data_IF_601017034752
#
_entry.id   IF_601017034752
#
_cell.length_a   1.000
_cell.length_b   1.000
_cell.length_c   1.000
_cell.angle_alpha   90.00
_cell.angle_beta   90.00
_cell.angle_gamma   90.00
#
_symmetry.space_group_name_H-M   'P 1'
#
loop_
_entity.id
_entity.type
_entity.pdbx_description
1 polymer ?
#
# COMPACT_ATOMS: atom_id res chain seq x y z
N UNK A 1 28.08 47.87 -63.60
CA UNK A 1 29.41 48.81 -62.28
C UNK A 1 28.80 49.15 -61.37
N UNK A 2 28.65 48.87 -59.71
CA UNK A 2 29.38 47.81 -59.47
C UNK A 2 29.28 46.71 -58.33
N UNK A 3 29.38 45.67 -58.36
CA UNK A 3 29.55 44.77 -56.60
C UNK A 3 28.68 45.27 -55.52
N UNK A 4 28.14 43.96 -55.26
CA UNK A 4 28.14 43.49 -53.95
C UNK A 4 27.84 42.24 -54.08
N UNK A 5 28.62 41.57 -54.36
CA UNK A 5 28.99 39.89 -54.30
C UNK A 5 29.19 39.62 -53.16
N UNK A 6 28.93 38.63 -52.52
CA UNK A 6 29.66 37.82 -51.41
C UNK A 6 30.22 37.76 -50.26
N UNK A 7 29.83 37.77 -49.46
CA UNK A 7 30.42 37.61 -47.58
C UNK A 7 29.18 36.36 -46.95
N UNK A 8 29.09 35.13 -47.50
CA UNK A 8 28.83 34.29 -47.14
C UNK A 8 29.35 32.85 -46.96
N UNK A 9 30.47 32.39 -46.78
CA UNK A 9 31.32 31.53 -46.40
C UNK A 9 32.68 31.76 -45.61
N UNK A 10 32.88 30.49 -44.65
CA UNK A 10 33.47 30.16 -43.48
C UNK A 10 33.09 30.27 -42.58
N UNK A 11 32.10 29.96 -41.73
CA UNK A 11 32.31 29.57 -40.36
C UNK A 11 31.99 28.10 -40.53
N UNK A 12 32.94 27.12 -40.76
CA UNK A 12 33.09 25.94 -40.95
C UNK A 12 34.11 25.65 -40.14
N UNK A 13 34.53 24.89 -39.09
CA UNK A 13 35.46 23.71 -38.14
C UNK A 13 36.50 24.40 -38.14
N UNK A 14 35.96 25.29 -36.54
CA UNK A 14 37.19 24.76 -35.36
C UNK A 14 36.35 24.36 -33.75
N UNK A 15 35.79 23.17 -34.27
CA UNK A 15 35.66 22.41 -33.28
C UNK A 15 36.50 22.28 -32.45
N UNK A 16 37.30 23.07 -31.13
CA UNK A 16 37.78 23.11 -29.97
C UNK A 16 38.14 21.47 -29.99
N UNK A 17 38.44 20.64 -29.52
CA UNK A 17 38.61 19.62 -28.53
C UNK A 17 38.38 19.66 -27.06
N UNK A 18 37.07 20.12 -26.63
CA UNK A 18 36.78 19.80 -25.69
C UNK A 18 36.94 18.79 -24.80
N UNK A 19 37.61 18.59 -23.59
CA UNK A 19 37.82 17.22 -23.07
C UNK A 19 36.81 16.67 -22.21
N UNK A 20 36.37 15.61 -23.27
CA UNK A 20 34.63 15.21 -22.71
C UNK A 20 34.81 15.23 -21.37
N UNK A 21 34.11 15.98 -20.25
CA UNK A 21 34.04 15.57 -18.62
C UNK A 21 33.99 13.97 -18.16
N UNK A 22 34.91 13.77 -17.50
CA UNK A 22 34.75 11.90 -17.22
C UNK A 22 33.09 11.52 -16.31
N UNK A 23 33.07 13.03 -15.48
CA UNK A 23 31.85 12.16 -14.46
C UNK A 23 30.88 13.54 -14.78
N UNK A 24 29.75 13.07 -13.94
CA UNK A 24 28.33 13.59 -13.73
C UNK A 24 28.67 15.30 -13.10
N UNK A 25 28.27 16.20 -13.22
CA UNK A 25 28.59 17.31 -11.82
C UNK A 25 26.92 17.17 -11.42
N UNK A 26 27.24 18.19 -10.16
CA UNK A 26 26.19 18.19 -9.33
C UNK A 26 24.55 18.95 -9.96
N UNK A 27 25.11 19.54 -11.24
CA UNK A 27 24.29 20.58 -11.90
C UNK A 27 23.90 19.53 -12.74
N UNK A 28 24.42 18.83 -13.76
CA UNK A 28 23.89 17.53 -14.37
C UNK A 28 22.87 16.64 -14.20
N UNK A 29 23.30 16.69 -12.80
CA UNK A 29 21.79 15.54 -12.21
C UNK A 29 21.06 16.30 -11.87
N UNK A 30 21.09 17.43 -11.53
CA UNK A 30 19.94 18.89 -10.89
C UNK A 30 19.00 18.79 -12.12
N UNK A 31 19.96 19.27 -12.98
CA UNK A 31 18.97 19.25 -14.45
C UNK A 31 18.21 17.72 -15.15
N UNK A 32 18.72 16.66 -14.77
CA UNK A 32 18.10 15.98 -15.40
C UNK A 32 16.94 15.25 -14.42
N UNK A 33 17.53 15.51 -13.31
CA UNK A 33 16.06 15.42 -12.42
C UNK A 33 14.94 16.35 -12.75
N UNK A 34 15.02 17.77 -12.85
CA UNK A 34 13.96 18.70 -13.16
C UNK A 34 13.51 18.16 -14.35
N UNK A 35 14.43 17.90 -15.51
CA UNK A 35 13.02 17.20 -16.53
C UNK A 35 12.48 15.79 -16.42
N UNK A 36 12.88 15.01 -15.96
CA UNK A 36 12.04 14.02 -15.65
C UNK A 36 11.02 14.36 -14.79
N UNK A 37 10.92 15.65 -13.66
CA UNK A 37 9.98 16.15 -13.09
C UNK A 37 9.13 16.71 -13.54
N UNK A 38 8.99 17.12 -15.25
CA UNK A 38 8.37 17.85 -16.28
C UNK A 38 7.55 16.99 -16.59
N UNK A 39 7.97 15.43 -16.74
CA UNK A 39 6.99 14.25 -17.37
C UNK A 39 6.36 13.99 -16.23
N UNK A 40 6.35 13.92 -14.98
CA UNK A 40 5.58 13.58 -13.94
C UNK A 40 4.38 14.81 -13.31
N UNK A 41 5.02 15.88 -13.18
CA UNK A 41 3.74 17.07 -12.71
C UNK A 41 3.45 17.45 -13.88
N UNK A 42 2.17 17.74 -13.97
CA UNK A 42 1.61 18.71 -14.93
C UNK A 42 0.70 19.74 -13.96
N UNK A 43 1.90 20.89 -14.03
CA UNK A 43 1.71 22.46 -13.62
C UNK A 43 -0.18 22.99 -13.86
N UNK A 44 -0.70 22.48 -14.94
CA UNK A 44 -2.11 23.07 -14.90
C UNK A 44 -2.97 22.17 -14.02
N UNK A 45 -3.13 21.11 -14.41
CA UNK A 45 -4.10 20.18 -13.18
C UNK A 45 -3.38 20.39 -11.91
N UNK A 46 -2.18 20.45 -11.25
CA UNK A 46 -1.43 20.37 -10.43
C UNK A 46 -1.42 18.90 -9.52
N UNK A 47 -1.33 17.92 -10.35
CA UNK A 47 -1.49 16.37 -10.59
C UNK A 47 -0.17 15.73 -11.08
N UNK A 48 0.30 15.03 -10.24
CA UNK A 48 1.14 14.00 -10.46
C UNK A 48 0.96 12.75 -10.93
N UNK A 49 0.76 12.23 -12.26
CA UNK A 49 0.14 10.74 -12.57
C UNK A 49 2.02 9.92 -13.11
N UNK A 50 1.59 8.72 -12.96
CA UNK A 50 2.50 7.66 -12.74
C UNK A 50 2.82 7.44 -14.72
N UNK A 51 4.37 7.53 -15.17
CA UNK A 51 4.87 8.03 -16.65
C UNK A 51 4.47 6.75 -17.05
N UNK A 52 3.76 7.35 -18.12
CA UNK A 52 3.09 6.05 -19.16
C UNK A 52 3.69 5.84 -20.41
N UNK A 53 4.44 6.83 -21.02
CA UNK A 53 5.64 6.88 -22.00
C UNK A 53 6.38 7.83 -22.03
N UNK A 54 7.10 7.99 -22.78
CA UNK A 54 8.65 7.43 -22.92
C UNK A 54 9.10 7.81 -21.17
N UNK A 55 9.53 6.30 -20.75
CA UNK A 55 10.50 6.20 -19.58
C UNK A 55 11.56 6.06 -19.69
N UNK A 56 12.25 7.18 -18.59
CA UNK A 56 13.55 7.54 -18.68
C UNK A 56 14.16 6.22 -18.11
N UNK A 57 13.77 4.98 -18.69
CA UNK A 57 14.85 3.75 -18.94
C UNK A 57 15.33 3.84 -20.87
N UNK A 58 14.71 4.49 -21.12
CA UNK A 58 14.53 4.80 -22.63
C UNK A 58 15.33 5.48 -23.82
N UNK A 59 16.06 5.03 -24.40
CA UNK A 59 17.11 5.93 -25.15
C UNK A 59 15.71 7.10 -25.91
N UNK A 60 14.63 7.00 -26.08
CA UNK A 60 14.16 7.62 -26.65
C UNK A 60 13.99 9.12 -25.85
N UNK A 61 13.50 8.87 -24.17
CA UNK A 61 13.31 9.88 -23.65
C UNK A 61 14.74 10.67 -23.48
N UNK A 62 15.95 10.27 -23.34
CA UNK A 62 17.07 10.86 -23.17
C UNK A 62 17.64 11.69 -24.06
N UNK A 63 17.34 11.22 -25.59
CA UNK A 63 17.03 11.72 -26.53
C UNK A 63 16.52 13.36 -26.84
N UNK A 64 15.13 13.13 -26.18
CA UNK A 64 14.25 14.25 -26.11
C UNK A 64 15.10 15.12 -25.29
N UNK A 65 15.34 14.78 -23.87
CA UNK A 65 16.57 15.81 -23.20
C UNK A 65 17.47 16.68 -23.62
N UNK A 66 18.68 15.76 -24.72
CA UNK A 66 19.42 16.25 -25.53
C UNK A 66 18.69 17.13 -25.97
N UNK A 67 17.64 17.18 -27.00
CA UNK A 67 17.16 17.89 -27.83
C UNK A 67 16.47 19.52 -27.23
N UNK A 68 16.17 19.06 -25.79
CA UNK A 68 15.68 20.40 -25.36
C UNK A 68 16.63 21.11 -24.27
N UNK A 69 17.58 20.76 -24.10
CA UNK A 69 18.46 21.36 -23.24
C UNK A 69 19.89 21.15 -23.82
N UNK A 70 20.36 21.29 -25.15
CA UNK A 70 21.38 21.32 -25.36
C UNK A 70 22.45 20.37 -25.10
N UNK A 71 22.40 19.41 -23.84
CA UNK A 71 23.20 18.64 -23.14
C UNK A 71 24.52 18.39 -24.33
N UNK A 72 25.49 18.17 -23.86
CA UNK A 72 26.67 17.75 -24.61
C UNK A 72 26.56 16.47 -24.45
N UNK A 73 26.35 15.55 -23.66
CA UNK A 73 26.30 14.63 -23.28
C UNK A 73 25.66 13.28 -24.30
N UNK A 74 26.37 12.16 -24.51
CA UNK A 74 25.81 11.29 -25.09
C UNK A 74 24.29 10.25 -24.46
N UNK A 75 23.25 10.25 -25.60
CA UNK A 75 22.31 9.69 -24.63
C UNK A 75 22.43 8.29 -24.09
N UNK A 76 23.21 7.74 -24.51
CA UNK A 76 23.77 6.20 -23.81
C UNK A 76 24.43 6.71 -22.49
N UNK A 77 24.76 7.57 -22.04
CA UNK A 77 25.77 7.68 -20.96
C UNK A 77 24.51 8.48 -20.07
N UNK A 78 23.60 9.55 -20.24
CA UNK A 78 22.85 9.64 -19.37
C UNK A 78 21.48 8.45 -18.79
N UNK A 79 21.46 7.76 -20.22
CA UNK A 79 20.45 6.35 -19.75
C UNK A 79 21.64 5.59 -18.45
N UNK A 80 22.47 5.65 -18.94
CA UNK A 80 23.19 4.89 -17.61
C UNK A 80 24.07 5.58 -16.10
N UNK A 81 23.60 6.53 -16.56
CA UNK A 81 23.64 7.49 -15.54
C UNK A 81 22.58 7.18 -14.55
N UNK A 82 20.98 7.07 -15.08
CA UNK A 82 19.97 7.06 -14.43
C UNK A 82 19.70 6.10 -13.16
N UNK A 83 20.05 4.94 -13.23
CA UNK A 83 20.11 4.01 -12.05
C UNK A 83 21.13 4.81 -11.37
N UNK A 84 22.27 5.31 -11.30
CA UNK A 84 23.34 5.78 -10.31
C UNK A 84 22.28 7.15 -9.40
N UNK A 85 21.53 7.92 -10.45
CA UNK A 85 20.60 9.17 -9.33
C UNK A 85 19.67 8.16 -8.94
N UNK A 86 18.67 7.21 -9.31
CA UNK A 86 17.86 6.86 -8.38
C UNK A 86 18.36 7.04 -6.98
N UNK A 87 19.33 6.16 -6.75
CA UNK A 87 20.23 5.76 -5.56
C UNK A 87 20.45 7.21 -4.82
N UNK A 88 20.39 8.62 -5.22
CA UNK A 88 20.55 9.84 -4.96
C UNK A 88 19.69 10.94 -4.52
N UNK A 89 18.55 10.23 -4.95
CA UNK A 89 17.64 11.36 -5.19
C UNK A 89 17.53 11.81 -4.13
N UNK A 90 17.10 11.05 -2.34
CA UNK A 90 16.95 11.66 -1.22
C UNK A 90 17.87 12.98 -1.18
N UNK A 91 19.39 13.06 -1.83
CA UNK A 91 20.12 13.99 -1.18
C UNK A 91 20.38 15.36 -2.16
N UNK A 92 19.14 15.18 -3.34
CA UNK A 92 19.11 16.09 -3.90
C UNK A 92 19.00 17.32 -3.59
N UNK A 93 19.04 18.14 -3.64
CA UNK A 93 18.49 19.65 -3.34
C UNK A 93 17.24 19.91 -3.46
N UNK A 94 16.29 19.52 -3.79
CA UNK A 94 15.11 19.32 -3.71
C UNK A 94 14.31 19.53 -2.62
N UNK A 95 13.26 20.33 -2.41
CA UNK A 95 11.81 20.08 -1.73
C UNK A 95 11.19 18.72 -1.94
N UNK A 96 11.01 18.18 -0.50
CA UNK A 96 10.35 17.22 -0.05
C UNK A 96 9.00 16.96 -1.18
N UNK A 97 8.12 17.94 -1.46
CA UNK A 97 7.14 17.43 -2.15
C UNK A 97 7.41 16.55 -3.35
N UNK A 98 8.35 17.28 -4.07
CA UNK A 98 9.26 17.21 -5.55
C UNK A 98 9.78 15.62 -5.37
N UNK A 99 10.34 15.39 -4.34
CA UNK A 99 11.04 14.13 -3.92
C UNK A 99 9.64 12.91 -3.91
N UNK A 100 8.62 13.29 -3.14
CA UNK A 100 7.78 12.56 -3.22
C UNK A 100 7.06 11.98 -4.65
N UNK A 101 6.90 13.26 -5.49
CA UNK A 101 6.37 13.38 -6.65
C UNK A 101 7.28 12.49 -7.45
N UNK A 102 8.08 12.77 -7.76
CA UNK A 102 9.10 11.61 -8.16
C UNK A 102 9.52 10.37 -7.96
N UNK A 103 9.37 9.83 -6.45
CA UNK A 103 9.29 8.83 -6.23
C UNK A 103 7.78 8.16 -6.46
N UNK A 104 6.68 8.74 -6.41
CA UNK A 104 5.59 7.97 -6.48
C UNK A 104 5.47 7.76 -8.05
N UNK A 105 5.32 8.67 -9.06
CA UNK A 105 5.14 8.59 -10.75
C UNK A 105 6.33 7.63 -10.86
N UNK A 106 7.60 7.18 -10.69
CA UNK A 106 8.53 6.05 -10.93
C UNK A 106 8.48 4.92 -10.17
N UNK A 107 7.41 4.95 -9.24
CA UNK A 107 7.92 4.21 -8.24
C UNK A 107 8.98 3.06 -7.78
N UNK A 108 9.48 4.40 -6.69
CA UNK A 108 10.99 4.04 -6.30
C UNK A 108 10.32 3.95 -5.23
N UNK A 109 11.51 3.11 -4.05
CA UNK A 109 11.44 2.80 -3.23
C UNK A 109 12.19 4.02 -2.28
N UNK A 110 11.52 4.18 -1.27
CA UNK A 110 12.11 5.37 -0.58
C UNK A 110 12.76 4.79 0.95
N UNK A 111 14.05 5.90 0.23
CA UNK A 111 15.21 5.74 1.59
C UNK A 111 14.65 6.06 3.05
N UNK A 112 15.31 5.37 3.77
CA UNK A 112 14.76 5.39 5.47
C UNK A 112 15.05 6.88 6.10
N UNK A 113 16.18 7.19 5.83
CA UNK A 113 16.22 8.92 6.17
C UNK A 113 15.28 9.69 5.67
N UNK A 114 15.27 9.53 4.56
CA UNK A 114 14.35 10.52 3.70
C UNK A 114 12.83 10.37 3.98
N UNK A 115 12.75 9.14 4.68
CA UNK A 115 11.44 9.20 4.89
C UNK A 115 10.98 9.32 6.61
N UNK A 116 11.95 9.73 7.21
CA UNK A 116 11.72 10.64 8.21
C UNK A 116 11.24 11.57 8.47
N UNK A 117 12.43 12.18 7.58
CA UNK A 117 12.18 14.02 7.19
C UNK A 117 10.83 14.09 6.27
N UNK A 118 10.48 13.04 5.24
CA UNK A 118 8.89 13.40 5.00
C UNK A 118 7.87 13.00 5.30
N UNK A 119 7.90 12.25 6.81
CA UNK A 119 6.90 11.63 7.68
C UNK A 119 6.34 13.34 8.34
N UNK A 120 7.41 14.42 8.53
CA UNK A 120 7.33 15.62 9.37
C UNK A 120 6.20 16.87 8.36
N UNK A 121 7.08 16.27 7.12
CA UNK A 121 6.34 17.15 6.35
C UNK A 121 5.50 16.92 5.64
N UNK A 122 4.85 15.51 5.55
CA UNK A 122 3.50 14.72 4.44
C UNK A 122 3.36 13.69 5.16
N UNK A 123 1.52 13.14 4.81
CA UNK A 123 1.32 12.25 5.27
C UNK A 123 1.37 10.90 4.03
N UNK A 124 2.05 10.12 4.08
CA UNK A 124 2.85 9.31 3.22
C UNK A 124 2.07 8.00 3.57
N UNK A 125 1.54 7.33 1.95
CA UNK A 125 1.27 5.94 2.49
C UNK A 125 2.09 4.79 1.16
N UNK A 126 2.39 4.02 2.20
CA UNK A 126 2.94 3.10 1.00
C UNK A 126 2.79 1.35 1.22
N UNK A 127 3.16 1.13 0.10
CA UNK A 127 2.50 -0.69 -0.57
C UNK A 127 3.78 -1.26 0.71
N UNK A 128 3.81 -2.55 0.35
CA UNK A 128 4.78 -3.94 0.88
C UNK A 128 6.56 -3.20 0.59
N UNK A 129 6.44 -3.00 -0.58
CA UNK A 129 7.71 -2.73 -1.86
C UNK A 129 8.21 -1.66 -0.93
N UNK A 130 7.66 -0.42 0.00
CA UNK A 130 8.12 1.11 0.35
C UNK A 130 7.47 1.83 -0.87
N UNK A 131 7.05 1.63 -1.84
CA UNK A 131 6.82 2.17 -2.76
C UNK A 131 5.95 3.66 -2.27
N UNK A 132 6.23 4.71 -3.07
CA UNK A 132 4.72 5.55 -2.12
C UNK A 132 3.42 5.53 -3.12
N UNK A 133 2.28 4.95 -2.80
CA UNK A 133 0.84 5.24 -3.38
C UNK A 133 0.39 6.08 -3.25
N UNK A 134 0.51 7.02 -2.39
CA UNK A 134 -0.16 7.94 -2.04
C UNK A 134 0.51 8.95 -1.42
N UNK A 135 0.85 10.21 -0.91
CA UNK A 135 1.09 11.32 -0.20
C UNK A 135 0.02 12.80 -0.17
N UNK A 136 -0.11 13.32 1.14
CA UNK A 136 -0.64 14.63 1.42
C UNK A 136 0.14 15.44 1.63
N UNK A 137 0.58 16.68 1.27
CA UNK A 137 1.39 17.49 1.96
C UNK A 137 0.95 18.05 3.09
N UNK A 138 1.24 18.14 4.39
CA UNK A 138 0.99 18.95 5.61
C UNK A 138 0.61 20.33 5.45
N UNK A 139 -0.47 20.70 5.78
CA UNK A 139 -0.74 22.26 5.72
C UNK A 139 0.12 22.93 7.02
N UNK A 140 0.68 24.09 6.66
CA UNK A 140 0.96 25.31 7.66
C UNK A 140 0.37 25.14 8.83
N UNK A 141 -0.76 24.94 9.03
CA UNK A 141 -1.78 24.93 10.53
C UNK A 141 -1.20 23.66 10.91
N UNK A 142 -1.42 22.41 10.23
CA UNK A 142 -0.82 21.39 10.50
C UNK A 142 -0.18 21.20 11.17
N UNK A 143 1.46 21.36 10.60
CA UNK A 143 2.96 21.39 11.29
C UNK A 143 2.51 22.33 12.38
N UNK A 144 2.17 23.89 12.50
CA UNK A 144 2.63 24.62 13.54
C UNK A 144 1.70 23.45 14.68
N UNK A 145 -0.13 23.15 14.57
CA UNK A 145 -0.17 22.06 15.85
C UNK A 145 0.39 21.33 16.24
N UNK A 146 1.04 20.09 14.71
CA UNK A 146 2.00 18.95 15.76
C UNK A 146 3.42 19.59 16.43
N UNK A 147 3.82 20.83 16.23
CA UNK A 147 5.06 21.52 17.04
C UNK A 147 4.91 22.55 18.13
N UNK A 148 3.72 22.73 18.60
CA UNK A 148 3.01 23.46 19.86
C UNK A 148 2.61 21.57 20.59
N UNK A 149 1.96 20.61 20.05
CA UNK A 149 2.07 19.56 20.97
C UNK A 149 2.93 18.82 21.20
N UNK A 150 4.47 19.16 20.37
CA UNK A 150 5.25 18.35 20.59
C UNK A 150 5.92 19.62 21.96
N UNK A 151 5.58 20.67 22.00
CA UNK A 151 6.63 21.44 23.21
C UNK A 151 5.43 21.21 24.38
N UNK A 152 4.29 21.03 24.18
CA UNK A 152 3.81 21.05 25.25
C UNK A 152 3.87 19.35 25.81
N UNK A 153 4.54 18.59 24.94
CA UNK A 153 4.68 17.29 25.30
C UNK A 153 5.96 17.47 26.25
N UNK A 154 6.97 17.94 25.29
CA UNK A 154 8.37 18.30 26.22
C UNK A 154 8.37 18.89 27.56
N UNK A 155 7.28 19.89 27.59
CA UNK A 155 6.91 20.48 28.80
C UNK A 155 6.82 20.08 30.04
N UNK A 156 5.89 19.16 29.78
CA UNK A 156 5.00 18.56 30.89
C UNK A 156 5.93 17.09 31.41
N UNK A 157 7.23 16.74 30.31
CA UNK A 157 8.07 15.70 30.85
C UNK A 157 9.01 16.69 31.69
N UNK A 158 9.41 17.68 31.31
CA UNK A 158 10.48 18.58 32.33
C UNK A 158 9.69 18.76 33.57
N UNK A 159 8.58 18.88 33.91
CA UNK A 159 7.80 19.29 35.07
C UNK A 159 6.96 17.97 35.78
N UNK A 160 6.96 16.92 34.98
CA UNK A 160 7.16 15.48 36.15
C UNK A 160 8.48 15.07 36.57
N UNK A 161 9.07 15.69 35.60
CA UNK A 161 11.21 15.29 36.23
C UNK A 161 11.31 16.14 37.40
N UNK A 162 10.85 17.72 37.47
CA UNK A 162 11.40 18.34 38.64
C UNK A 162 10.02 17.77 40.12
N UNK A 163 8.73 17.37 39.48
CA UNK A 163 7.55 16.69 40.58
C UNK A 163 8.63 15.51 41.60
N UNK A 164 8.93 14.82 40.69
CA UNK A 164 9.79 13.72 41.08
C UNK A 164 10.96 13.74 42.16
N UNK A 165 11.83 15.32 41.68
CA UNK A 165 13.14 15.50 42.51
C UNK A 165 12.20 15.91 43.97
N UNK A 166 11.47 16.79 43.88
CA UNK A 166 10.81 17.60 45.26
C UNK A 166 9.91 16.49 46.26
N UNK A 167 10.02 14.94 46.20
CA UNK A 167 9.36 14.15 46.62
C UNK A 167 10.55 13.60 47.33
N UNK A 168 11.73 13.34 47.27
CA UNK A 168 12.99 12.96 48.11
C UNK A 168 13.37 13.75 48.95
N UNK A 169 12.76 14.60 49.82
CA UNK A 169 13.20 14.74 51.13
C UNK A 169 12.83 13.88 52.31
N UNK A 170 13.15 13.48 53.65
CA UNK A 170 13.07 12.16 54.13
C UNK A 170 12.91 13.30 55.56
N UNK A 171 10.62 13.10 55.08
CA UNK A 171 10.34 13.29 56.85
C UNK A 171 10.26 12.36 57.50
N UNK A 172 11.21 12.71 58.45
CA UNK A 172 11.23 11.91 59.59
C UNK A 172 9.57 11.59 60.69
N UNK A 173 9.80 10.97 60.54
CA UNK A 173 8.46 10.01 61.61
C UNK A 173 8.26 10.71 62.64
N UNK A 174 6.97 11.43 62.92
CA UNK A 174 6.53 11.61 64.23
C UNK A 174 4.63 11.39 64.10
N UNK A 175 4.56 10.38 65.30
CA UNK A 175 2.98 10.34 65.45
C UNK A 175 2.12 11.04 65.69
N UNK A 176 0.61 10.28 66.24
CA UNK A 176 -0.75 10.93 66.58
C UNK A 176 -1.45 11.18 65.41
N UNK A 177 -2.56 10.13 65.26
CA UNK A 177 -3.74 10.23 66.22
C UNK A 177 -4.47 11.53 66.21
N UNK A 178 -5.69 11.30 64.82
CA UNK A 178 -6.83 12.19 65.25
C UNK A 178 -7.80 12.04 64.29
N UNK A 179 -9.27 11.03 64.55
CA UNK A 179 -10.66 11.20 63.75
C UNK A 179 -11.04 12.96 63.20
N UNK A 180 -11.96 12.87 62.34
CA UNK A 180 -13.29 13.12 62.06
C UNK A 180 -13.71 14.22 61.08
N UNK A 181 -14.68 13.83 60.31
CA UNK A 181 -15.60 14.29 59.60
C UNK A 181 -16.53 15.38 58.65
N UNK A 182 -16.44 14.88 57.29
CA UNK A 182 -17.90 15.85 56.76
C UNK A 182 -17.95 16.82 55.64
N UNK A 183 -18.49 16.73 54.73
CA UNK A 183 -19.28 17.14 53.88
C UNK A 183 -18.53 17.71 52.59
N UNK A 184 -19.22 16.85 51.33
CA UNK A 184 -19.90 17.61 50.16
C UNK A 184 -19.54 18.86 49.42
N UNK A 185 -19.72 19.27 47.93
CA UNK A 185 -19.20 18.48 47.01
C UNK A 185 -18.75 19.74 45.90
N UNK A 186 -17.85 19.03 45.10
CA UNK A 186 -17.45 20.44 44.02
C UNK A 186 -16.93 19.32 42.30
N UNK A 187 -17.93 19.31 41.60
CA UNK A 187 -18.08 18.83 40.09
C UNK A 187 -16.68 18.92 39.73
N UNK A 188 -16.08 18.15 39.04
CA UNK A 188 -15.20 18.05 38.15
C UNK A 188 -15.38 18.59 36.61
N UNK A 189 -15.55 19.58 35.82
CA UNK A 189 -15.52 19.74 35.05
C UNK A 189 -14.42 19.13 34.04
N UNK A 190 -15.27 18.31 33.02
CA UNK A 190 -14.93 17.22 31.65
C UNK A 190 -13.30 18.06 31.17
N UNK A 191 -12.10 17.54 31.22
CA UNK A 191 -11.60 17.26 30.00
C UNK A 191 -11.92 17.55 29.11
N UNK A 192 -11.70 17.78 27.68
CA UNK A 192 -11.50 18.11 26.22
C UNK A 192 -10.97 16.89 26.02
N UNK A 193 -11.49 16.26 25.45
CA UNK A 193 -10.75 15.04 24.67
C UNK A 193 -10.13 15.53 23.37
N UNK A 194 -8.88 15.16 23.49
CA UNK A 194 -7.92 15.05 22.54
C UNK A 194 -8.59 14.43 21.21
N UNK A 195 -8.75 15.08 20.01
CA UNK A 195 -9.62 14.42 18.96
C UNK A 195 -8.10 13.48 18.02
N UNK A 196 -7.77 11.69 18.43
CA UNK A 196 -6.83 11.28 18.14
C UNK A 196 -7.54 11.11 16.72
N UNK A 197 -6.47 11.42 15.52
CA UNK A 197 -6.60 11.14 14.11
C UNK A 197 -6.84 9.49 14.38
N UNK A 198 -7.75 9.00 13.78
CA UNK A 198 -8.44 7.11 13.59
C UNK A 198 -7.15 6.82 12.68
N UNK A 199 -6.36 6.37 12.85
CA UNK A 199 -5.44 5.03 12.18
C UNK A 199 -6.30 3.98 12.10
N UNK A 200 -6.57 3.38 10.87
CA UNK A 200 -7.27 2.11 11.00
C UNK A 200 -6.50 0.83 11.13
N UNK A 201 -6.92 0.25 12.29
CA UNK A 201 -6.48 -0.82 12.74
C UNK A 201 -7.13 -1.97 11.97
N UNK A 202 -6.24 -3.18 12.07
CA UNK A 202 -6.41 -4.49 11.54
C UNK A 202 -8.06 -4.79 12.32
N UNK A 203 -7.86 -4.73 13.88
CA UNK A 203 -9.75 -4.77 14.59
C UNK A 203 -10.19 -4.29 13.96
N UNK A 204 -10.30 -2.81 13.35
CA UNK A 204 -11.28 -2.13 12.77
C UNK A 204 -11.97 -2.15 11.84
N UNK A 205 -10.65 -2.86 10.67
CA UNK A 205 -11.27 -3.76 9.49
C UNK A 205 -11.76 -5.16 9.72
N UNK A 206 -12.03 -5.72 10.70
CA UNK A 206 -12.81 -6.48 10.95
C UNK A 206 -13.89 -6.56 11.30
N UNK A 207 -13.79 -5.51 12.12
CA UNK A 207 -15.55 -4.67 12.64
C UNK A 207 -16.03 -4.05 11.38
N UNK A 208 -15.51 -3.57 10.13
CA UNK A 208 -15.83 -2.91 9.27
C UNK A 208 -16.43 -3.97 8.31
N UNK A 209 -16.53 -5.21 8.51
CA UNK A 209 -16.48 -6.59 7.78
C UNK A 209 -17.42 -6.92 8.31
N UNK A 210 -17.52 -7.45 9.91
CA UNK A 210 -18.31 -7.77 10.05
C UNK A 210 -20.20 -6.61 10.21
N UNK A 211 -19.78 -5.48 10.18
CA UNK A 211 -21.05 -4.78 9.92
C UNK A 211 -21.50 -5.10 8.60
N UNK A 212 -20.92 -4.98 7.61
CA UNK A 212 -21.36 -5.10 6.78
C UNK A 212 -21.75 -6.40 6.42
N UNK A 213 -20.95 -7.87 6.53
CA UNK A 213 -22.08 -8.90 6.89
C UNK A 213 -22.98 -8.64 7.29
N UNK A 214 -23.75 -8.05 9.02
CA UNK A 214 -24.87 -8.29 9.38
C UNK A 214 -26.07 -7.78 8.30
N UNK A 215 -25.12 -6.51 7.26
CA UNK A 215 -26.11 -6.03 6.72
C UNK A 215 -26.68 -6.81 5.09
N UNK A 216 -25.85 -7.74 4.70
CA UNK A 216 -25.90 -8.79 3.39
C UNK A 216 -26.49 -9.85 4.88
N UNK A 217 -26.10 -10.45 5.67
CA UNK A 217 -26.81 -11.57 6.53
C UNK A 217 -28.08 -11.85 6.66
N UNK A 218 -28.79 -12.59 6.37
CA UNK A 218 -30.49 -12.31 6.94
C UNK A 218 -30.11 -14.09 7.81
N UNK A 219 -30.23 -13.65 9.29
CA UNK A 219 -30.32 -14.94 9.90
C UNK A 219 -31.81 -15.87 10.33
N UNK A 220 -32.80 -15.18 9.64
CA UNK A 220 -33.77 -15.82 9.47
C UNK A 220 -34.15 -16.69 8.54
N UNK A 221 -33.13 -16.40 6.95
CA UNK A 221 -33.22 -17.80 6.00
C UNK A 221 -31.74 -18.45 5.92
N UNK A 222 -30.52 -17.84 6.68
CA UNK A 222 -29.43 -18.35 6.43
C UNK A 222 -28.86 -18.29 4.92
N UNK A 223 -29.49 -16.99 4.30
CA UNK A 223 -29.15 -16.26 2.92
C UNK A 223 -28.83 -15.13 3.22
N UNK A 224 -27.51 -14.91 2.44
CA UNK A 224 -27.15 -13.95 2.11
C UNK A 224 -27.77 -13.03 0.98
N UNK A 225 -28.50 -11.46 0.86
CA UNK A 225 -28.76 -10.96 -0.10
C UNK A 225 -28.36 -10.29 -0.54
N UNK A 226 -27.72 -9.81 -2.19
CA UNK A 226 -27.27 -8.55 -2.54
C UNK A 226 -27.47 -7.24 -2.28
N UNK A 227 -26.43 -7.01 -1.45
CA UNK A 227 -26.30 -5.29 -1.11
C UNK A 227 -27.15 -4.24 -2.35
N UNK A 228 -27.98 -4.02 -2.14
CA UNK A 228 -28.30 -2.92 -2.87
C UNK A 228 -27.62 -1.58 -3.20
N UNK A 229 -27.06 -1.64 -1.64
CA UNK A 229 -26.39 0.07 -1.44
C UNK A 229 -24.91 -0.29 -1.81
N UNK A 230 -24.21 0.74 -2.56
CA UNK A 230 -22.81 0.68 -2.87
C UNK A 230 -21.90 0.30 -1.81
N UNK A 231 -20.92 -0.33 -1.54
CA UNK A 231 -20.21 -0.20 -0.21
C UNK A 231 -19.72 1.15 -0.40
N UNK A 232 -19.54 2.16 -1.46
CA UNK A 232 -18.53 3.71 -0.92
C UNK A 232 -19.95 4.20 -0.82
N UNK A 233 -20.94 4.46 -0.28
CA UNK A 233 -22.05 4.86 -0.15
C UNK A 233 -21.79 5.83 1.69
N UNK A 234 -21.97 7.29 1.20
CA UNK A 234 -22.01 8.00 2.46
C UNK A 234 -23.00 7.96 3.49
N UNK A 235 -24.47 7.02 3.03
CA UNK A 235 -25.57 6.70 3.68
C UNK A 235 -24.79 5.28 4.94
N UNK A 236 -24.46 4.60 4.10
CA UNK A 236 -24.28 3.19 4.89
C UNK A 236 -22.83 3.61 5.85
N UNK A 237 -21.83 4.53 5.83
CA UNK A 237 -21.07 5.08 6.65
C UNK A 237 -21.50 5.70 7.45
N UNK A 238 -22.41 6.64 7.32
CA UNK A 238 -23.27 7.81 8.52
C UNK A 238 -23.94 6.80 9.17
N UNK A 239 -24.85 5.83 9.36
CA UNK A 239 -25.48 4.36 9.50
C UNK A 239 -24.49 4.00 10.40
N UNK A 240 -22.92 3.53 10.26
CA UNK A 240 -22.00 2.43 10.95
C UNK A 240 -21.72 3.47 11.85
N UNK A 241 -21.31 4.58 11.49
CA UNK A 241 -20.65 5.83 12.82
C UNK A 241 -21.87 6.26 13.39
N UNK A 242 -23.17 6.55 13.13
CA UNK A 242 -24.11 6.87 13.79
C UNK A 242 -24.69 8.42 13.69
N UNK A 243 -25.95 8.99 13.93
CA UNK A 243 -26.55 10.23 13.04
C UNK A 243 -25.08 11.42 13.41
N UNK A 244 -24.65 11.27 14.33
CA UNK A 244 -23.66 12.46 14.59
C UNK A 244 -22.33 12.41 14.11
N UNK A 245 -21.98 12.02 13.58
CA UNK A 245 -20.69 11.61 12.79
C UNK A 245 -20.69 12.57 11.72
N UNK A 246 -19.27 13.04 11.24
CA UNK A 246 -18.93 13.94 11.12
C UNK A 246 -18.51 13.98 9.44
N UNK A 247 -18.84 14.76 8.56
CA UNK A 247 -18.87 14.09 7.15
C UNK A 247 -17.42 13.75 6.48
N UNK A 248 -16.28 14.26 7.72
CA UNK A 248 -15.13 13.82 7.63
C UNK A 248 -14.60 12.39 7.79
N UNK A 249 -15.12 11.79 9.36
CA UNK A 249 -15.15 10.91 9.65
C UNK A 249 -15.91 9.89 8.27
N UNK A 250 -17.36 10.18 7.66
CA UNK A 250 -17.78 9.47 6.71
C UNK A 250 -17.16 9.11 5.59
N UNK A 251 -16.67 10.12 4.97
CA UNK A 251 -15.87 10.51 3.66
C UNK A 251 -14.32 9.48 4.14
N UNK A 252 -13.83 9.55 5.27
CA UNK A 252 -12.66 8.30 5.75
C UNK A 252 -12.77 7.24 5.45
N UNK A 253 -13.98 6.71 5.97
CA UNK A 253 -14.38 5.26 6.19
C UNK A 253 -14.77 5.63 4.70
N UNK A 254 -15.16 5.61 3.55
CA UNK A 254 -16.08 5.40 2.25
C UNK A 254 -14.39 5.21 1.49
N UNK A 255 -13.27 6.32 1.58
CA UNK A 255 -12.32 5.88 1.20
C UNK A 255 -11.04 4.97 1.60
N UNK A 256 -11.10 4.38 3.19
CA UNK A 256 -10.78 3.65 3.84
C UNK A 256 -11.29 1.91 3.32
N UNK A 257 -12.51 1.91 3.02
CA UNK A 257 -13.60 0.61 2.24
C UNK A 257 -12.67 0.56 1.00
N UNK A 258 -12.72 1.44 0.04
CA UNK A 258 -11.60 1.20 -1.07
C UNK A 258 -10.26 0.56 -0.97
N UNK A 259 -9.96 0.52 0.08
CA UNK A 259 -8.16 0.42 0.37
C UNK A 259 -8.97 -1.24 0.97
N UNK A 260 -9.25 -1.50 1.71
CA UNK A 260 -9.90 -2.87 2.35
C UNK A 260 -10.21 -3.90 1.47
N UNK A 261 -11.36 -3.63 0.58
CA UNK A 261 -11.82 -4.14 -0.51
C UNK A 261 -11.00 -5.22 -1.06
N UNK A 262 -9.59 -4.57 -1.96
CA UNK A 262 -8.58 -5.50 -2.04
C UNK A 262 -7.93 -6.94 -1.41
N UNK A 263 -8.34 -6.65 0.20
CA UNK A 263 -7.47 -7.61 0.80
C UNK A 263 -8.43 -8.14 1.50
N UNK A 264 -9.78 -8.14 1.10
CA UNK A 264 -10.81 -9.17 1.60
C UNK A 264 -10.12 -10.96 1.99
N UNK A 265 -9.36 -11.25 0.73
CA UNK A 265 -9.24 -12.82 1.52
C UNK A 265 -8.33 -12.60 2.32
N UNK A 266 -7.38 -11.96 2.76
CA UNK A 266 -6.43 -12.03 3.77
C UNK A 266 -6.89 -11.78 5.23
N UNK A 267 -8.43 -11.35 5.49
CA UNK A 267 -9.32 -11.49 7.00
C UNK A 267 -9.20 -12.56 7.27
N UNK A 268 -9.18 -12.72 8.83
CA UNK A 268 -8.97 -13.76 9.49
C UNK A 268 -10.78 -14.38 9.55
N UNK A 269 -11.69 -14.66 8.68
CA UNK A 269 -12.95 -14.85 8.27
C UNK A 269 -12.32 -16.44 7.90
N UNK A 270 -13.58 -17.02 7.93
CA UNK A 270 -13.99 -18.60 7.24
C UNK A 270 -14.12 -18.37 5.67
N UNK A 271 -13.92 -19.47 5.11
CA UNK A 271 -14.29 -19.29 3.48
C UNK A 271 -15.28 -19.14 2.98
N UNK A 272 -16.80 -19.58 3.93
CA UNK A 272 -17.85 -19.07 3.46
C UNK A 272 -18.56 -17.42 3.23
N UNK A 273 -17.93 -16.84 5.14
CA UNK A 273 -18.01 -15.73 5.24
C UNK A 273 -17.42 -14.65 4.28
N UNK A 274 -16.19 -15.15 3.29
CA UNK A 274 -15.47 -14.41 2.47
C UNK A 274 -16.21 -14.52 1.23
N UNK A 275 -17.05 -15.98 1.15
CA UNK A 275 -17.69 -15.71 -0.05
C UNK A 275 -19.12 -15.15 -0.05
N UNK A 276 -19.67 -15.07 0.49
CA UNK A 276 -20.66 -14.08 1.14
C UNK A 276 -20.45 -12.97 1.04
N UNK A 277 -19.22 -11.99 1.50
CA UNK A 277 -19.19 -10.79 1.28
C UNK A 277 -18.79 -10.65 -0.36
N UNK A 278 -18.04 -11.04 -1.01
CA UNK A 278 -17.57 -10.96 -2.23
C UNK A 278 -18.75 -11.27 -3.29
N UNK A 279 -19.88 -11.96 -2.85
CA UNK A 279 -21.23 -12.52 -3.68
C UNK A 279 -22.30 -11.02 -3.44
N UNK A 280 -21.98 -10.28 -1.73
CA UNK A 280 -23.23 -9.91 -1.65
C UNK A 280 -23.16 -8.17 -2.04
N UNK A 281 -21.44 -7.62 -2.14
CA UNK A 281 -20.86 -6.96 -2.24
C UNK A 281 -20.36 -6.11 -3.99
N UNK A 282 -20.85 -7.39 -4.98
CA UNK A 282 -20.35 -7.08 -6.19
C UNK A 282 -19.05 -6.94 -6.28
N UNK A 283 -17.46 -7.72 -5.51
CA UNK A 283 -16.16 -7.28 -5.48
C UNK A 283 -15.37 -8.43 -6.31
N UNK A 284 -15.10 -8.03 -7.37
CA UNK A 284 -13.93 -8.84 -8.07
C UNK A 284 -13.23 -9.73 -7.20
N UNK A 285 -13.06 -10.82 -7.43
CA UNK A 285 -12.54 -12.15 -6.45
C UNK A 285 -11.12 -12.16 -6.68
N UNK A 286 -10.00 -12.02 -5.83
CA UNK A 286 -8.93 -12.76 -6.11
C UNK A 286 -8.73 -13.61 -6.35
N UNK A 287 -7.78 -13.83 -6.88
CA UNK A 287 -7.09 -15.17 -7.74
C UNK A 287 -6.78 -16.18 -7.12
N UNK A 288 -6.00 -16.05 -6.14
CA UNK A 288 -5.73 -17.24 -5.44
C UNK A 288 -7.09 -17.80 -4.14
N UNK A 289 -7.68 -16.92 -3.97
CA UNK A 289 -8.62 -17.17 -3.12
C UNK A 289 -9.62 -17.65 -4.17
N UNK A 290 -10.22 -17.30 -5.72
CA UNK A 290 -10.78 -17.73 -6.32
C UNK A 290 -10.28 -19.23 -6.42
N UNK A 291 -9.16 -19.84 -6.60
CA UNK A 291 -8.44 -21.23 -6.82
C UNK A 291 -9.25 -22.26 -5.37
N UNK A 292 -8.88 -21.52 -4.32
CA UNK A 292 -9.26 -22.00 -3.07
C UNK A 292 -10.93 -22.25 -3.17
N UNK A 293 -11.72 -21.39 -3.32
CA UNK A 293 -13.16 -21.77 -3.91
C UNK A 293 -13.43 -22.64 -4.89
N UNK A 294 -13.08 -22.77 -5.73
CA UNK A 294 -13.27 -23.16 -6.91
C UNK A 294 -12.93 -25.12 -6.48
N UNK A 295 -11.87 -25.11 -5.76
CA UNK A 295 -11.33 -26.95 -4.97
C UNK A 295 -12.53 -27.40 -4.54
N UNK A 296 -13.43 -26.18 -3.47
CA UNK A 296 -14.18 -26.47 -2.82
C UNK A 296 -16.02 -26.69 -3.23
N UNK A 297 -15.71 -25.61 -3.85
CA UNK A 297 -17.53 -25.49 -4.88
C UNK A 297 -17.51 -25.02 -6.19
N UNK A 298 -18.31 -25.12 -6.56
CA UNK A 298 -18.72 -24.97 -7.79
C UNK A 298 -18.97 -23.51 -8.11
N UNK A 299 -18.58 -22.10 -8.79
CA UNK A 299 -18.45 -20.90 -8.97
C UNK A 299 -18.97 -20.58 -10.22
N UNK A 300 -20.21 -19.81 -10.12
CA UNK A 300 -20.27 -18.59 -11.73
C UNK A 300 -19.83 -17.42 -11.23
N UNK A 301 -18.88 -16.80 -12.17
CA UNK A 301 -18.30 -15.64 -11.93
C UNK A 301 -18.93 -14.89 -13.79
N UNK A 302 -19.13 -13.80 -13.70
CA UNK A 302 -19.31 -12.49 -14.36
C UNK A 302 -18.10 -12.04 -15.67
N UNK A 303 -18.20 -11.44 -16.29
CA UNK A 303 -17.18 -10.46 -16.86
C UNK A 303 -15.98 -9.78 -16.40
N UNK A 304 -16.85 -9.27 -14.98
CA UNK A 304 -16.15 -8.12 -14.39
C UNK A 304 -15.58 -9.17 -12.98
N UNK A 305 -15.32 -10.66 -12.77
CA UNK A 305 -14.76 -11.29 -11.98
C UNK A 305 -15.81 -11.36 -10.68
N UNK A 306 -16.60 -10.74 -10.61
CA UNK A 306 -17.13 -10.69 -9.66
C UNK A 306 -18.58 -12.33 -9.41
N UNK A 307 -18.27 -12.57 -8.13
CA UNK A 307 -19.18 -13.83 -7.89
C UNK A 307 -20.98 -13.82 -8.69
N UNK A 308 -21.22 -14.70 -9.42
CA UNK A 308 -22.82 -14.64 -9.65
C UNK A 308 -23.79 -15.28 -8.67
N UNK A 309 -23.13 -16.88 -8.68
CA UNK A 309 -23.58 -17.94 -8.42
C UNK A 309 -22.53 -18.79 -7.09
N UNK A 310 -23.16 -19.69 -6.37
CA UNK A 310 -21.87 -20.50 -5.70
C UNK A 310 -22.92 -21.17 -4.60
N UNK A 311 -22.57 -22.12 -4.56
CA UNK A 311 -23.23 -23.19 -3.27
C UNK A 311 -22.88 -23.30 -1.77
N UNK A 312 -23.62 -22.65 -1.54
CA UNK A 312 -22.97 -21.77 0.23
C UNK A 312 -23.07 -23.40 1.25
N UNK A 313 -23.53 -24.31 0.91
CA UNK A 313 -23.40 -25.89 1.46
C UNK A 313 -22.33 -26.45 1.23
N UNK A 314 -21.49 -26.11 0.61
CA UNK A 314 -19.86 -26.61 0.48
C UNK A 314 -19.19 -26.25 0.46
N UNK A 315 -19.65 -24.86 1.54
CA UNK A 315 -18.49 -24.10 2.01
C UNK A 315 -18.72 -23.96 3.43
N UNK A 316 -19.85 -24.70 4.34
CA UNK A 316 -19.72 -25.46 5.63
C UNK A 316 -19.09 -26.11 5.86
N UNK A 317 -17.88 -25.57 6.15
CA UNK A 317 -16.69 -26.37 7.06
C UNK A 317 -17.76 -27.14 8.04
N UNK A 318 -17.30 -28.15 8.11
CA UNK A 318 -17.50 -29.70 9.18
C UNK A 318 -16.93 -28.86 10.75
N UNK A 319 -17.48 -28.39 11.77
CA UNK A 319 -17.00 -28.54 12.56
C UNK A 319 -16.40 -29.98 13.12
N UNK A 320 -15.29 -30.45 12.46
CA UNK A 320 -14.97 -31.59 13.56
C UNK A 320 -14.44 -31.11 14.70
N UNK A 321 -15.01 -31.59 15.63
CA UNK A 321 -14.64 -31.66 17.10
C UNK A 321 -12.73 -32.00 16.84
N UNK A 322 -12.07 -31.12 17.08
CA UNK A 322 -10.97 -31.96 17.82
C UNK A 322 -11.24 -32.15 19.46
N UNK A 323 -12.00 -33.58 18.84
CA UNK A 323 -12.21 -34.12 20.41
C UNK A 323 -11.29 -34.87 20.51
N UNK A 324 -10.22 -34.95 21.18
CA UNK A 324 -9.44 -36.51 21.13
C UNK A 324 -9.07 -37.58 20.95
N UNK A 325 -8.35 -38.18 20.19
CA UNK A 325 -7.42 -39.10 20.53
C UNK A 325 -6.32 -38.93 20.43
N UNK A 326 -6.37 -39.22 21.70
CA UNK A 326 -5.09 -39.67 22.20
C UNK A 326 -5.14 -41.56 22.16
N UNK A 327 -4.47 -42.03 21.57
CA UNK A 327 -4.29 -43.48 21.48
C UNK A 327 -2.89 -44.00 21.18
N UNK A 328 -2.32 -44.03 22.95
CA UNK A 328 -1.52 -45.09 23.58
C UNK A 328 -0.33 -45.11 22.43
N UNK A 329 1.03 -44.88 22.94
CA UNK A 329 2.00 -45.49 23.34
C UNK A 329 1.41 -47.35 23.56
N UNK A 330 2.16 -47.88 22.63
CA UNK A 330 2.37 -49.22 22.83
C UNK A 330 4.08 -49.67 22.53
N UNK A 331 4.76 -50.56 24.15
CA UNK A 331 6.30 -50.67 23.15
C UNK A 331 6.27 -52.37 22.88
N UNK A 332 6.75 -52.45 22.00
CA UNK A 332 8.24 -53.53 22.08
C UNK A 332 7.88 -54.75 21.11
N UNK A 333 9.12 -54.90 20.48
CA UNK A 333 9.34 -56.41 20.23
C UNK A 333 9.63 -55.67 18.21
N UNK A 334 10.87 -55.94 18.11
CA UNK A 334 12.57 -56.73 17.83
C UNK A 334 12.08 -57.10 16.50
N UNK A 335 13.51 -57.40 15.97
CA UNK A 335 14.07 -57.91 14.78
C UNK A 335 13.17 -58.38 13.33
N UNK A 336 13.79 -58.10 12.25
CA UNK A 336 15.19 -58.50 11.83
C UNK A 336 15.20 -58.84 10.50
N UNK A 337 16.17 -58.08 9.68
CA UNK A 337 16.86 -59.01 8.61
C UNK A 337 16.27 -58.62 7.21
N UNK A 338 17.02 -58.51 5.74
CA UNK A 338 16.57 -59.08 4.82
C UNK A 338 16.70 -58.83 3.64
N UNK A 339 18.08 -58.30 3.28
CA UNK A 339 18.21 -58.10 1.78
C UNK A 339 17.67 -58.92 0.75
N UNK A 340 16.98 -58.29 -0.20
CA UNK A 340 17.27 -58.95 -1.42
C UNK A 340 16.63 -57.64 -3.00
N UNK A 341 18.37 -57.82 -3.95
CA UNK A 341 17.62 -57.28 -4.72
C UNK A 341 16.97 -58.18 -6.26
N UNK A 342 16.56 -57.66 -7.20
CA UNK A 342 16.42 -58.14 -8.25
C UNK A 342 15.99 -57.07 -9.27
N UNK A 343 16.87 -56.93 -10.21
CA UNK A 343 16.75 -56.25 -11.75
C UNK A 343 16.01 -57.09 -12.73
N UNK A 344 15.35 -56.80 -13.37
CA UNK A 344 15.12 -57.45 -14.89
C UNK A 344 13.46 -57.04 -15.20
N UNK A 345 12.86 -56.79 -16.82
CA UNK A 345 13.64 -56.82 -18.06
C UNK A 345 12.89 -55.52 -18.84
N UNK A 346 13.41 -55.18 -20.13
CA UNK A 346 13.58 -54.41 -21.03
C UNK A 346 11.77 -53.99 -21.93
N UNK A 347 11.72 -52.94 -22.44
CA UNK A 347 11.35 -53.31 -23.89
C UNK A 347 9.72 -53.72 -24.26
N UNK A 348 8.69 -53.61 -24.85
CA UNK A 348 7.82 -53.26 -26.32
C UNK A 348 7.20 -52.42 -26.55
N UNK A 349 7.70 -51.34 -27.72
CA UNK A 349 6.95 -50.92 -28.75
C UNK A 349 5.07 -50.74 -28.64
N UNK A 350 4.97 -49.65 -28.52
CA UNK A 350 3.71 -49.23 -30.25
C UNK A 350 2.93 -49.90 -30.26
N UNK A 351 1.72 -48.93 -29.81
CA UNK A 351 0.90 -48.59 -30.63
C UNK A 351 -0.08 -47.50 -31.04
N UNK A 352 -0.11 -46.91 -31.96
CA UNK A 352 -0.80 -46.15 -32.87
C UNK A 352 -1.82 -46.34 -33.37
N UNK A 353 -2.86 -45.71 -33.19
CA UNK A 353 -4.47 -45.88 -33.82
C UNK A 353 -5.42 -44.73 -32.86
N UNK A 354 -5.75 -43.40 -33.29
CA UNK A 354 -6.84 -43.42 -34.33
C UNK A 354 -7.77 -43.22 -33.38
N UNK A 355 -8.61 -41.88 -33.71
CA UNK A 355 -9.65 -41.27 -34.54
C UNK A 355 -10.10 -39.71 -34.10
N UNK A 356 -9.92 -38.73 -34.78
CA UNK A 356 -11.41 -38.20 -35.09
C UNK A 356 -11.63 -36.85 -34.68
N UNK A 357 -12.24 -35.42 -34.80
CA UNK A 357 -12.51 -34.92 -35.91
C UNK A 357 -12.76 -33.17 -35.22
N UNK A 358 -12.86 -32.31 -36.45
CA UNK A 358 -13.79 -30.94 -36.35
C UNK A 358 -13.08 -30.61 -35.20
N UNK A 359 -12.92 -29.39 -35.82
CA UNK A 359 -13.29 -27.95 -35.81
C UNK A 359 -12.22 -26.81 -36.39
N UNK A 360 -12.86 -26.77 -37.49
CA UNK A 360 -12.91 -25.17 -38.73
C UNK A 360 -13.79 -24.46 -38.14
N UNK A 361 -12.85 -23.04 -38.36
CA UNK A 361 -13.64 -21.80 -38.61
C UNK A 361 -14.44 -21.19 -37.21
N UNK A 362 -13.87 -20.24 -36.44
CA UNK A 362 -14.02 -19.11 -37.42
C UNK A 362 -13.39 -17.58 -36.75
N UNK A 363 -12.42 -16.56 -37.35
CA UNK A 363 -12.38 -15.84 -37.87
C UNK A 363 -13.07 -14.90 -38.05
N UNK A 364 -13.69 -13.51 -37.86
CA UNK A 364 -14.07 -12.18 -38.29
C UNK A 364 -15.42 -12.00 -37.75
N UNK A 365 -15.55 -10.83 -36.67
CA UNK A 365 -15.98 -9.64 -36.99
C UNK A 365 -15.70 -8.83 -35.90
#
# INVERSE_FOLDING_TARGET
>A
MEEIEAVHENSQHKKENEPKPRYFTNEENIQMWEFVYRFVFDPKEGIVEKIREPTPHTLKFWQKYIDETGSKRNVGSLQSRYPKLIKTLHKMPFGTEMKLNLSYSLDLPLEEEFLKTAKEEAFIWMDENKNVEAFEMKTEEQLQKEREAEQLRQQLLQEKQQSAQKKKTPTKRRSSIAKNVTATPTIPATPSAKRVKTMFSKEQDVDIWKFLFGKIFDSKTDKVQKLQIKGSSRALWKEYLGAEADSKAVSSYCSHYQTIIRHLHSMPFDMRMKADLYYALHIPVNSEFLALLKQKTEVKMDEDGCIVEYHSEDLKEKLYCQADSEQKLDPGADSESGVNSRKIHDDVDGFSADLEEVYERRHVY
#
